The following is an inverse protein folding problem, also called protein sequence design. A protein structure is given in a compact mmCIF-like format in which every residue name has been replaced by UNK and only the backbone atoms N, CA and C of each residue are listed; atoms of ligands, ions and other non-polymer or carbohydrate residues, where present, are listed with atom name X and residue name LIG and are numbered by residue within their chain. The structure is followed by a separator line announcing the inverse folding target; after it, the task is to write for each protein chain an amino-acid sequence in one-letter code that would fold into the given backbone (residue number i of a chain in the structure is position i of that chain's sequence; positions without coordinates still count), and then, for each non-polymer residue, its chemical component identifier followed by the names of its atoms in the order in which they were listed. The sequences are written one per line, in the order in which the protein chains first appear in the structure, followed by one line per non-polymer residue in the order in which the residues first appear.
data_IF_453993253848
#
_entry.id   IF_453993253848
#
_cell.length_a   1.000
_cell.length_b   1.000
_cell.length_c   1.000
_cell.angle_alpha   90.00
_cell.angle_beta   90.00
_cell.angle_gamma   90.00
#
_symmetry.space_group_name_H-M   'P 1'
#
loop_
_entity.id
_entity.type
_entity.pdbx_description
1 polymer ?
#
# COMPACT_ATOMS: atom_id res chain seq x y z
N UNK A 1 3.34 -18.59 15.53
CA UNK A 1 4.28 -17.35 14.03
C UNK A 1 3.37 -17.15 13.50
N UNK A 2 3.11 -16.24 13.12
CA UNK A 2 1.99 -15.38 12.36
C UNK A 2 2.21 -15.16 10.39
N UNK A 3 1.75 -15.65 9.97
CA UNK A 3 2.00 -15.27 8.35
C UNK A 3 1.74 -14.03 8.20
N UNK A 4 2.16 -13.15 7.55
CA UNK A 4 1.96 -11.42 6.45
C UNK A 4 1.94 -11.63 5.50
N UNK A 5 1.01 -11.40 4.50
CA UNK A 5 1.28 -11.24 3.00
C UNK A 5 1.13 -10.01 2.31
N UNK A 6 0.81 -10.02 1.50
CA UNK A 6 0.67 -8.37 0.71
C UNK A 6 -0.17 -8.29 -0.11
N UNK A 7 -0.47 -6.97 -0.42
CA UNK A 7 -2.03 -6.78 -1.22
C UNK A 7 -1.40 -5.19 -1.70
N UNK A 8 -2.33 -4.35 -2.87
CA UNK A 8 -1.87 -2.95 -2.97
C UNK A 8 -3.64 -2.70 -3.89
N UNK A 9 -3.35 -1.60 -3.94
CA UNK A 9 -4.60 -1.56 -5.44
C UNK A 9 -4.16 -1.58 -6.65
N UNK A 10 -3.77 -1.82 -7.10
CA UNK A 10 -3.43 -2.32 -8.53
C UNK A 10 -3.90 -3.69 -8.43
N UNK A 11 -4.32 -4.33 -10.09
CA UNK A 11 -4.53 -5.22 -10.67
C UNK A 11 -3.59 -5.95 -11.83
N UNK A 12 -2.83 -6.78 -12.19
CA UNK A 12 -1.61 -7.07 -12.63
C UNK A 12 -2.55 -7.76 -13.98
N UNK A 13 -2.52 -7.17 -15.43
CA UNK A 13 -3.76 -6.67 -16.33
C UNK A 13 -3.39 -7.96 -16.88
N UNK A 14 -2.36 -9.21 -16.48
CA UNK A 14 -2.49 -10.36 -17.19
C UNK A 14 -3.20 -11.43 -16.34
N UNK A 15 -4.16 -10.75 -15.05
CA UNK A 15 -4.77 -11.93 -14.07
C UNK A 15 -6.18 -11.82 -14.14
N UNK A 16 -6.82 -12.39 -13.47
CA UNK A 16 -8.03 -12.60 -13.56
C UNK A 16 -8.68 -11.84 -12.69
N UNK A 17 -8.27 -11.13 -11.63
CA UNK A 17 -8.89 -10.31 -10.51
C UNK A 17 -9.36 -8.83 -11.71
N UNK A 18 -8.03 -8.84 -12.47
CA UNK A 18 -7.95 -7.38 -13.63
C UNK A 18 -8.85 -7.80 -14.73
N UNK A 19 -9.41 -9.09 -15.10
CA UNK A 19 -10.62 -9.41 -15.82
C UNK A 19 -11.85 -8.81 -15.51
N UNK A 20 -12.05 -9.45 -13.85
CA UNK A 20 -13.08 -9.13 -13.34
C UNK A 20 -13.64 -7.42 -13.16
N UNK A 21 -12.70 -7.02 -13.08
CA UNK A 21 -13.00 -5.41 -12.64
C UNK A 21 -12.85 -4.96 -14.03
N UNK A 22 -12.29 -5.24 -15.12
CA UNK A 22 -12.50 -4.49 -16.19
C UNK A 22 -14.12 -4.69 -16.35
N UNK A 23 -14.69 -6.10 -16.74
CA UNK A 23 -15.64 -6.53 -16.74
C UNK A 23 -16.55 -5.48 -16.01
N UNK A 24 -16.22 -5.36 -15.00
CA UNK A 24 -17.38 -4.48 -13.75
C UNK A 24 -17.37 -3.33 -13.83
N UNK A 25 -16.67 -2.75 -15.01
CA UNK A 25 -15.86 -1.42 -14.99
C UNK A 25 -15.67 -0.47 -13.62
N UNK A 26 -14.85 -1.42 -13.06
CA UNK A 26 -14.05 -1.20 -11.94
C UNK A 26 -12.51 -0.41 -11.96
N UNK A 27 -11.99 -0.27 -13.23
CA UNK A 27 -11.11 0.49 -13.04
C UNK A 27 -11.27 1.76 -13.29
N UNK A 28 -10.36 2.83 -13.14
CA UNK A 28 -10.36 3.87 -13.52
C UNK A 28 -10.01 4.35 -14.82
N UNK A 29 -10.34 5.27 -15.42
CA UNK A 29 -10.09 5.81 -16.99
C UNK A 29 -8.87 6.72 -17.41
N UNK A 30 -8.19 6.03 -18.86
CA UNK A 30 -7.77 7.28 -19.55
C UNK A 30 -8.41 7.97 -20.62
N UNK A 31 -8.13 9.21 -20.91
CA UNK A 31 -8.19 10.28 -21.76
C UNK A 31 -9.94 9.77 -22.86
N UNK A 32 -9.53 8.29 -23.21
CA UNK A 32 -10.24 7.81 -24.20
C UNK A 32 -11.07 7.00 -24.05
N UNK A 33 -11.06 7.01 -22.44
CA UNK A 33 -12.31 6.11 -21.81
C UNK A 33 -12.04 4.89 -21.53
N UNK A 34 -11.10 4.01 -22.09
CA UNK A 34 -10.40 2.96 -21.96
C UNK A 34 -9.77 2.62 -20.20
N UNK A 35 -9.99 1.93 -19.90
CA UNK A 35 -9.12 1.15 -18.34
C UNK A 35 -7.89 1.14 -18.58
N UNK A 36 -7.40 2.31 -17.27
CA UNK A 36 -6.42 2.73 -17.25
C UNK A 36 -5.14 1.74 -16.31
N UNK A 37 -4.25 1.35 -17.50
CA UNK A 37 -2.98 0.37 -16.94
C UNK A 37 -1.78 1.22 -16.37
N UNK A 38 -1.31 0.90 -15.66
CA UNK A 38 0.28 1.79 -15.09
C UNK A 38 1.18 0.58 -15.37
N UNK A 39 2.36 1.09 -16.29
CA UNK A 39 3.35 0.38 -16.38
C UNK A 39 4.73 -0.01 -14.62
N UNK A 40 4.81 -0.70 -14.31
CA UNK A 40 5.75 -0.90 -13.33
C UNK A 40 6.83 -1.61 -13.91
N UNK A 41 7.18 -1.31 -14.93
CA UNK A 41 9.16 -1.80 -15.15
C UNK A 41 8.93 -3.32 -16.07
N UNK A 42 8.56 -4.30 -15.53
CA UNK A 42 8.11 -6.08 -15.63
C UNK A 42 6.80 -5.96 -16.33
N UNK A 43 5.71 -5.33 -15.63
CA UNK A 43 4.09 -5.79 -16.07
C UNK A 43 3.20 -4.14 -15.99
N UNK A 44 2.55 -4.32 -16.50
CA UNK A 44 1.44 -3.55 -16.49
C UNK A 44 0.13 -3.91 -15.30
N UNK A 45 -0.34 -2.98 -14.70
CA UNK A 45 -1.51 -3.06 -13.65
C UNK A 45 -2.78 -2.43 -14.12
N UNK A 46 -4.22 -2.85 -13.99
CA UNK A 46 -5.30 -1.85 -14.09
C UNK A 46 -5.28 -1.10 -12.31
N UNK A 47 -5.64 0.05 -12.35
CA UNK A 47 -6.07 0.71 -11.23
C UNK A 47 -7.15 1.01 -11.12
N UNK A 48 -7.62 -0.39 -9.58
CA UNK A 48 -8.82 0.18 -9.19
C UNK A 48 -9.64 1.38 -8.76
N UNK A 49 -10.46 2.08 -9.15
CA UNK A 49 -10.84 3.06 -9.18
C UNK A 49 -11.85 2.82 -7.37
N UNK A 50 -11.17 3.42 -6.55
CA UNK A 50 -11.42 3.79 -4.89
C UNK A 50 -12.59 4.47 -4.70
N UNK A 51 -12.88 5.38 -5.87
CA UNK A 51 -14.44 6.40 -5.88
C UNK A 51 -15.64 6.10 -6.34
N UNK A 52 -15.46 5.09 -6.90
CA UNK A 52 -16.46 4.29 -7.41
C UNK A 52 -17.02 3.21 -5.97
N UNK A 53 -18.43 3.26 -5.45
CA UNK A 53 -18.56 2.41 -4.31
C UNK A 53 -18.77 1.38 -4.63
N UNK A 54 -18.90 0.51 -5.69
CA UNK A 54 -19.04 -0.72 -6.20
C UNK A 54 -17.79 -1.58 -5.94
N UNK A 55 -16.66 -0.58 -6.80
CA UNK A 55 -15.46 -1.47 -7.23
C UNK A 55 -14.72 -1.23 -5.67
N UNK A 56 -14.91 0.00 -5.12
CA UNK A 56 -14.69 -0.47 -3.44
C UNK A 56 -15.03 -1.24 -2.53
N UNK A 57 -16.32 -1.49 -2.56
CA UNK A 57 -16.93 -2.72 -1.92
C UNK A 57 -16.57 -3.91 -2.10
N UNK A 58 -16.60 -4.39 -3.56
CA UNK A 58 -15.86 -5.32 -4.27
C UNK A 58 -14.45 -5.79 -3.83
N UNK A 59 -13.64 -4.74 -3.31
CA UNK A 59 -12.14 -4.81 -3.26
C UNK A 59 -11.80 -5.39 -1.80
N UNK A 60 -12.62 -4.84 -1.22
CA UNK A 60 -12.99 -5.16 0.52
C UNK A 60 -13.08 -6.58 0.42
N UNK A 61 -14.05 -7.06 -0.77
CA UNK A 61 -14.85 -8.77 -0.68
C UNK A 61 -13.20 -9.48 -0.93
N UNK A 62 -12.46 -8.89 -2.12
CA UNK A 62 -11.45 -9.38 -2.71
C UNK A 62 -9.99 -9.22 -1.20
N UNK A 63 -9.58 -8.30 -0.86
CA UNK A 63 -9.59 -8.62 1.16
C UNK A 63 -9.69 -9.83 1.74
N UNK A 64 -11.18 -9.68 2.18
CA UNK A 64 -11.72 -10.63 2.89
C UNK A 64 -11.53 -11.81 2.47
N UNK A 65 -11.48 -12.41 1.21
CA UNK A 65 -11.74 -13.79 1.01
C UNK A 65 -10.40 -13.98 0.81
N UNK A 66 -9.36 -12.94 0.30
CA UNK A 66 -7.79 -13.43 -0.35
C UNK A 66 -6.89 -13.75 1.16
N UNK A 67 -7.01 -13.03 1.76
CA UNK A 67 -6.48 -12.72 3.01
C UNK A 67 -6.66 -12.94 4.63
N UNK A 68 -8.30 -12.59 4.84
CA UNK A 68 -8.72 -12.97 6.46
C UNK A 68 -9.03 -14.43 6.30
N UNK A 69 -9.92 -15.02 4.86
CA UNK A 69 -10.17 -16.46 5.14
C UNK A 69 -9.43 -17.06 5.64
N UNK A 70 -8.23 -16.74 4.41
CA UNK A 70 -6.87 -18.00 4.65
C UNK A 70 -5.94 -17.59 5.64
N UNK A 71 -6.26 -16.80 6.99
CA UNK A 71 -6.14 -17.28 7.63
C UNK A 71 -4.74 -16.11 8.24
N UNK A 72 -4.58 -15.08 7.39
CA UNK A 72 -3.39 -14.28 7.32
C UNK A 72 -3.29 -13.55 8.77
N UNK A 73 -2.38 -13.55 9.36
CA UNK A 73 -2.09 -12.49 10.86
C UNK A 73 -2.02 -11.26 10.46
N UNK A 74 -1.71 -10.85 8.79
CA UNK A 74 -1.27 -9.28 8.97
C UNK A 74 -1.63 -9.40 7.65
N UNK A 75 -0.82 -8.34 6.88
CA UNK A 75 -0.46 -7.83 5.45
C UNK A 75 0.43 -6.56 5.33
N UNK A 76 0.77 -6.06 4.75
CA UNK A 76 1.30 -5.13 3.39
C UNK A 76 0.38 -4.44 3.06
N UNK A 77 0.05 -3.45 3.13
CA UNK A 77 -1.13 -3.08 2.41
C UNK A 77 -0.22 -1.84 1.61
N UNK A 78 0.42 -2.43 0.56
CA UNK A 78 1.99 -1.69 -0.17
C UNK A 78 1.10 -0.13 -1.29
N UNK A 79 2.02 0.30 -1.46
CA UNK A 79 1.54 2.01 -2.91
C UNK A 79 0.34 2.77 -1.47
N UNK A 80 -0.70 3.11 -3.09
CA UNK A 80 -1.42 3.97 -2.51
C UNK A 80 -1.16 5.45 -3.09
N UNK A 81 -0.04 6.30 -3.52
CA UNK A 81 0.92 7.04 -3.89
C UNK A 81 0.89 7.20 -5.43
N UNK A 82 0.56 6.16 -6.28
CA UNK A 82 0.77 5.86 -7.51
C UNK A 82 -0.47 6.27 -8.54
N UNK A 83 -1.65 7.20 -7.78
CA UNK A 83 -2.69 7.59 -8.28
C UNK A 83 -2.69 8.57 -9.86
N UNK A 84 -2.27 7.73 -11.03
CA UNK A 84 -2.25 8.61 -12.13
C UNK A 84 -2.67 10.17 -12.34
N UNK A 85 -2.16 11.16 -12.12
CA UNK A 85 -3.01 12.31 -12.05
C UNK A 85 -3.96 13.05 -13.23
N UNK A 86 -4.04 11.88 -14.27
CA UNK A 86 -4.09 12.41 -15.96
C UNK A 86 -5.16 10.79 -16.19
N UNK A 87 -5.68 10.20 -14.57
CA UNK A 87 -6.73 9.35 -14.84
C UNK A 87 -7.62 9.99 -14.38
N UNK A 88 -9.14 9.37 -14.82
CA UNK A 88 -10.43 10.10 -14.70
C UNK A 88 -10.99 8.71 -13.61
N UNK A 89 -11.71 9.86 -12.48
CA UNK A 89 -12.28 8.64 -11.39
C UNK A 89 -13.94 8.70 -11.33
N UNK A 90 -14.68 7.98 -11.32
CA UNK A 90 -16.27 7.55 -11.27
C UNK A 90 -16.65 9.08 -10.35
N UNK A 91 -15.68 9.20 -9.19
CA UNK A 91 -16.91 10.37 -8.36
C UNK A 91 -16.58 11.79 -9.53
N UNK A 92 -15.98 11.94 -10.62
CA UNK A 92 -15.94 13.03 -11.19
C UNK A 92 -14.81 13.86 -10.71
N UNK A 93 -14.06 14.21 -9.56
CA UNK A 93 -13.15 14.78 -9.08
C UNK A 93 -12.04 14.15 -9.75
N UNK A 94 -11.13 15.79 -10.07
CA UNK A 94 -9.58 15.38 -11.11
C UNK A 94 -8.76 14.81 -10.26
N UNK A 95 -8.09 13.94 -10.50
CA UNK A 95 -7.17 12.59 -10.09
C UNK A 95 -5.88 13.81 -9.42
N UNK A 96 -5.55 14.90 -10.12
CA UNK A 96 -5.01 15.70 -9.44
C UNK A 96 -5.03 16.08 -7.87
N UNK A 97 -6.09 16.22 -7.70
CA UNK A 97 -7.00 16.69 -6.51
C UNK A 97 -6.90 15.16 -5.40
N UNK A 98 -7.08 14.43 -6.23
CA UNK A 98 -7.38 13.19 -5.32
C UNK A 98 -6.10 11.89 -5.18
N UNK A 99 -5.05 12.91 -5.98
CA UNK A 99 -3.80 11.86 -5.63
C UNK A 99 -3.00 11.45 -4.19
N UNK A 100 -2.92 13.04 -3.99
CA UNK A 100 -2.28 12.78 -2.46
C UNK A 100 -3.50 12.44 -1.30
N UNK A 101 -4.92 11.97 -1.25
CA UNK A 101 -6.17 11.78 -1.02
C UNK A 101 -6.00 9.97 -1.08
N UNK A 102 -5.57 9.65 -2.03
CA UNK A 102 -5.55 8.42 -2.55
C UNK A 102 -5.27 7.12 -1.25
N UNK A 103 -3.82 7.28 -0.78
CA UNK A 103 -3.11 6.61 0.18
C UNK A 103 -4.80 6.52 1.30
N UNK A 104 -5.10 7.85 1.71
CA UNK A 104 -5.95 7.91 3.02
C UNK A 104 -7.03 6.63 2.52
N UNK A 105 -7.52 6.89 1.24
CA UNK A 105 -8.64 5.69 1.06
C UNK A 105 -8.49 4.23 0.54
N UNK A 106 -6.71 3.97 0.47
CA UNK A 106 -6.80 3.06 0.53
C UNK A 106 -6.63 2.40 1.96
N UNK A 107 -5.93 3.19 2.90
CA UNK A 107 -6.18 2.81 4.42
C UNK A 107 -6.96 2.65 4.88
N UNK A 108 -8.17 3.37 4.30
CA UNK A 108 -9.72 3.27 5.20
C UNK A 108 -10.77 1.85 3.99
N UNK A 109 -9.91 1.38 2.95
CA UNK A 109 -10.45 0.53 2.55
C UNK A 109 -9.81 -0.79 3.34
N UNK A 110 -8.64 -1.09 3.37
CA UNK A 110 -7.93 -2.00 4.56
C UNK A 110 -8.79 -2.28 5.87
N UNK A 111 -9.20 -1.00 6.52
CA UNK A 111 -9.67 -0.50 8.11
C UNK A 111 -10.83 -1.48 7.89
N UNK A 112 -12.03 -0.82 6.97
CA UNK A 112 -13.24 -1.59 7.01
C UNK A 112 -13.42 -2.92 6.86
N UNK A 113 -12.38 -3.55 5.50
CA UNK A 113 -12.85 -4.69 5.58
C UNK A 113 -12.13 -6.04 6.80
N UNK A 114 -11.81 -5.11 7.69
CA UNK A 114 -11.19 -5.67 9.22
C UNK A 114 -12.34 -5.68 10.14
N UNK A 115 -13.06 -4.28 9.64
CA UNK A 115 -13.86 -3.81 10.64
C UNK A 115 -15.71 -4.90 10.56
N UNK A 116 -15.76 -5.23 9.31
CA UNK A 116 -16.87 -5.42 8.87
C UNK A 116 -16.89 -7.37 9.36
N UNK A 117 -15.30 -7.58 9.24
CA UNK A 117 -15.32 -9.45 10.04
C UNK A 117 -15.16 -9.41 11.19
N UNK A 118 -14.91 -8.14 12.07
CA UNK A 118 -14.95 -8.18 13.13
C UNK A 118 -13.27 -8.53 14.21
N UNK A 119 -12.31 -8.28 12.74
CA UNK A 119 -10.91 -8.49 13.07
C UNK A 119 -9.99 -7.71 13.33
N UNK A 120 -10.35 -6.14 13.39
CA UNK A 120 -9.47 -5.43 13.90
C UNK A 120 -9.33 -5.76 15.73
N UNK A 121 -8.13 -4.91 15.62
CA UNK A 121 -6.95 -5.63 16.83
C UNK A 121 -6.32 -6.88 16.77
N UNK A 122 -6.86 -8.11 15.55
CA UNK A 122 -6.37 -9.31 15.77
C UNK A 122 -5.20 -9.58 14.49
N UNK A 123 -5.89 -9.01 13.90
CA UNK A 123 -5.28 -8.90 11.93
C UNK A 123 -4.41 -7.10 12.01
N UNK A 124 -3.54 -7.06 11.48
CA UNK A 124 -2.60 -5.88 11.71
C UNK A 124 -2.40 -5.66 9.96
N UNK A 125 -2.88 -4.73 9.30
CA UNK A 125 -1.95 -4.50 8.15
C UNK A 125 -0.87 -3.09 8.50
N UNK A 126 -0.36 -3.04 7.68
CA UNK A 126 0.53 -1.42 7.13
C UNK A 126 0.94 -1.14 6.62
N UNK A 127 1.16 0.43 5.70
CA UNK A 127 0.94 1.00 4.52
C UNK A 127 2.64 1.70 4.73
N UNK A 128 2.94 2.23 3.56
CA UNK A 128 3.98 3.60 3.30
C UNK A 128 3.62 4.54 2.67
N UNK A 129 2.35 5.03 2.50
CA UNK A 129 1.99 6.25 1.85
C UNK A 129 0.91 6.61 2.60
N UNK A 130 0.69 7.87 3.21
CA UNK A 130 -0.31 8.48 3.82
C UNK A 130 -0.34 9.49 3.62
N UNK A 131 -1.39 10.46 4.03
CA UNK A 131 -2.35 11.37 3.63
C UNK A 131 -3.03 12.28 5.16
N UNK A 132 -3.30 12.94 5.28
CA UNK A 132 -4.22 13.90 6.21
C UNK A 132 -5.59 12.67 6.44
N UNK A 133 -5.71 12.39 7.78
CA UNK A 133 -6.74 11.10 7.64
C UNK A 133 -6.79 10.03 8.33
N UNK A 134 -5.42 9.28 7.46
CA UNK A 134 -4.81 8.07 7.31
C UNK A 134 -4.91 7.63 8.84
N UNK A 135 -4.48 8.03 9.30
CA UNK A 135 -4.20 7.66 11.30
C UNK A 135 -5.38 7.13 12.07
N UNK A 136 -6.48 7.75 10.94
CA UNK A 136 -8.07 6.72 11.38
C UNK A 136 -8.10 5.29 11.28
N UNK A 137 -7.31 5.35 10.15
CA UNK A 137 -7.49 3.64 9.79
C UNK A 137 -6.15 3.00 9.57
N UNK A 138 -4.66 3.25 9.12
CA UNK A 138 -3.64 2.90 9.75
C UNK A 138 -3.13 2.91 10.74
N UNK A 139 -3.10 1.82 11.44
CA UNK A 139 -2.08 2.02 13.16
C UNK A 139 -1.18 2.00 12.84
N UNK A 140 -0.15 1.62 11.66
CA UNK A 140 1.58 1.00 11.76
C UNK A 140 2.04 1.46 9.85
N UNK A 141 2.78 2.53 10.21
CA UNK A 141 3.26 2.75 8.62
C UNK A 141 4.54 2.09 8.19
N UNK A 142 5.15 1.49 7.65
CA UNK A 142 6.39 1.23 7.18
C UNK A 142 7.17 2.23 6.52
N UNK A 143 8.37 1.89 6.58
CA UNK A 143 9.81 3.17 5.83
C UNK A 143 10.06 3.48 4.66
N UNK A 144 9.19 1.69 3.95
CA UNK A 144 9.44 1.97 2.57
C UNK A 144 10.96 1.41 1.82
N UNK A 145 11.32 1.41 0.85
CA UNK A 145 12.23 0.22 0.53
C UNK A 145 13.80 1.23 1.16
N UNK A 146 13.92 1.17 1.85
CA UNK A 146 15.58 1.45 2.07
C UNK A 146 16.36 1.19 2.15
N UNK A 147 17.35 1.37 1.56
CA UNK A 147 18.42 0.39 1.43
C UNK A 147 19.42 -0.02 1.94
N UNK A 148 20.41 -0.94 1.38
CA UNK A 148 20.61 -1.58 2.31
C UNK A 148 22.39 -1.23 2.70
N UNK A 149 22.34 0.17 3.16
CA UNK A 149 23.47 0.86 3.67
C UNK A 149 23.01 1.53 5.22
N UNK A 150 24.11 2.22 5.24
CA UNK A 150 24.00 3.43 6.52
C UNK A 150 23.28 4.99 6.05
N UNK A 151 22.89 5.59 4.65
CA UNK A 151 22.71 6.53 4.19
C UNK A 151 22.18 7.34 5.01
N UNK A 152 22.21 8.48 5.13
CA UNK A 152 20.50 9.33 5.93
C UNK A 152 20.03 9.68 5.10
N UNK A 153 19.99 9.51 3.80
CA UNK A 153 19.06 9.34 3.00
C UNK A 153 18.11 8.57 2.21
N UNK A 154 18.20 7.47 2.69
CA UNK A 154 17.52 6.00 2.49
C UNK A 154 17.76 5.05 2.78
N UNK A 155 18.83 4.69 3.97
CA UNK A 155 19.44 3.75 4.62
C UNK A 155 19.01 3.63 5.94
N UNK A 156 19.45 2.76 6.96
CA UNK A 156 18.99 2.71 8.09
C UNK A 156 18.94 4.00 9.52
N UNK A 157 19.81 5.11 8.67
CA UNK A 157 20.50 5.96 9.37
C UNK A 157 19.06 7.38 9.12
N UNK A 158 18.46 6.47 7.92
CA UNK A 158 17.15 7.08 7.53
C UNK A 158 15.85 6.93 8.09
N UNK A 159 15.53 5.92 8.75
CA UNK A 159 14.81 5.13 9.45
C UNK A 159 14.08 5.78 10.97
N UNK A 160 14.83 6.14 11.68
CA UNK A 160 14.80 6.66 12.82
C UNK A 160 14.25 8.21 12.47
N UNK A 161 14.53 9.09 12.27
CA UNK A 161 13.78 10.11 12.20
C UNK A 161 12.62 10.24 11.28
N UNK A 162 12.27 8.96 10.43
CA UNK A 162 11.23 9.02 9.76
C UNK A 162 9.86 8.61 10.58
N UNK A 163 10.54 7.47 11.66
CA UNK A 163 9.57 6.81 12.37
C UNK A 163 9.49 8.00 13.43
N UNK A 164 10.05 9.20 13.86
CA UNK A 164 10.13 10.08 15.18
C UNK A 164 9.13 11.21 14.04
N UNK A 165 9.46 11.48 13.23
CA UNK A 165 8.25 12.60 12.27
C UNK A 165 6.76 11.97 12.30
N UNK A 166 6.80 10.54 11.73
CA UNK A 166 5.72 9.73 11.82
C UNK A 166 5.15 9.94 12.49
N UNK A 167 5.70 9.36 13.98
CA UNK A 167 5.24 9.73 15.41
C UNK A 167 4.15 10.81 15.87
N UNK A 168 5.02 12.33 15.45
CA UNK A 168 4.41 13.59 15.66
C UNK A 168 3.07 13.91 14.94
N UNK A 169 2.77 13.20 13.72
CA UNK A 169 1.78 13.12 13.20
C UNK A 169 0.79 11.98 13.25
N UNK A 170 0.83 11.21 14.41
CA UNK A 170 -0.18 10.36 14.75
C UNK A 170 -0.20 8.96 14.58
N UNK A 171 0.85 8.60 13.96
CA UNK A 171 1.53 7.03 13.49
C UNK A 171 2.51 6.74 14.26
N UNK A 172 1.86 6.15 15.68
CA UNK A 172 2.53 5.92 16.44
C UNK A 172 3.37 4.73 16.30
N UNK A 173 2.84 3.87 15.67
CA UNK A 173 3.53 2.15 15.39
C UNK A 173 3.94 2.39 13.48
N UNK A 174 5.32 1.80 14.27
CA UNK A 174 6.14 2.19 13.04
C UNK A 174 6.94 0.73 12.42
N UNK A 175 7.15 0.35 11.25
CA UNK A 175 7.72 -0.66 10.98
C UNK A 175 9.34 -0.33 9.45
N UNK A 176 9.96 -0.93 9.82
CA UNK A 176 11.28 -0.97 8.40
C UNK A 176 12.05 -2.67 8.11
N UNK A 177 11.66 -2.41 7.54
CA UNK A 177 12.19 -4.38 6.60
C UNK A 177 14.10 -4.20 7.19
N UNK A 178 14.17 -5.06 8.05
CA UNK A 178 15.09 -5.45 9.05
C UNK A 178 16.12 -6.31 8.06
N UNK A 179 17.51 -4.79 8.31
CA UNK A 179 18.89 -5.30 7.48
C UNK A 179 18.27 -4.44 5.83
N UNK A 180 17.31 -3.81 5.51
CA UNK A 180 16.86 -2.73 4.30
C UNK A 180 16.56 -3.89 3.39
N UNK A 181 15.97 -3.42 2.26
CA UNK A 181 15.16 -3.88 1.21
C UNK A 181 16.02 -3.84 -0.29
N UNK A 182 16.56 -2.32 -0.16
CA UNK A 182 16.92 -2.23 -1.75
C UNK A 182 18.38 -2.75 -2.13
N UNK A 183 19.06 -3.42 -2.82
CA UNK A 183 20.01 -3.99 -3.08
C UNK A 183 20.17 -3.85 -4.41
N UNK A 184 20.28 -2.34 -5.22
CA UNK A 184 20.58 -1.98 -6.02
C UNK A 184 21.76 -1.68 -6.72
N UNK A 185 22.37 -1.95 -7.76
CA UNK A 185 24.11 -2.39 -8.45
C UNK A 185 24.85 -3.15 -7.06
N UNK A 186 25.56 -2.33 -7.14
CA UNK A 186 26.93 -2.49 -5.82
C UNK A 186 26.40 -2.81 -4.55
N UNK A 187 25.33 -3.04 -4.03
CA UNK A 187 24.77 -2.63 -2.60
C UNK A 187 24.67 -4.10 -2.51
N UNK A 188 25.27 -4.55 -0.97
CA UNK A 188 25.02 -5.83 -0.27
C UNK A 188 25.11 -5.60 1.08
N UNK A 189 23.79 -6.41 1.73
CA UNK A 189 23.46 -6.60 3.06
C UNK A 189 24.72 -6.91 3.88
N UNK A 190 25.04 -6.05 4.44
CA UNK A 190 25.91 -6.80 5.27
C UNK A 190 25.75 -7.10 6.68
N UNK A 191 26.63 -8.39 7.47
CA UNK A 191 26.22 -8.58 8.90
C UNK A 191 26.39 -7.38 9.78
N UNK A 192 26.90 -6.74 9.64
CA UNK A 192 26.58 -5.42 10.52
C UNK A 192 25.28 -4.76 10.78
N UNK A 193 25.02 -4.73 9.26
CA UNK A 193 23.34 -3.63 9.37
C UNK A 193 22.68 -4.06 9.55
N UNK A 194 22.26 -5.49 9.36
CA UNK A 194 21.40 -6.79 9.55
C UNK A 194 21.54 -6.43 11.23
N UNK A 195 22.40 -6.35 11.84
CA UNK A 195 21.98 -6.84 13.57
C UNK A 195 22.22 -5.62 13.88
N UNK A 196 22.60 -4.59 13.32
CA UNK A 196 22.13 -3.06 14.08
C UNK A 196 20.75 -2.59 13.62
N UNK A 197 19.95 -3.00 12.20
CA UNK A 197 19.03 -3.00 12.35
C UNK A 197 17.96 -3.90 13.06
N UNK A 198 18.54 -4.98 13.43
CA UNK A 198 17.52 -5.88 14.87
C UNK A 198 17.41 -5.27 16.57
N UNK A 199 18.69 -4.30 16.10
CA UNK A 199 18.51 -3.21 17.62
C UNK A 199 17.70 -2.79 17.50
N UNK A 200 16.87 -1.93 16.21
CA UNK A 200 15.90 -0.63 16.36
C UNK A 200 14.70 -1.52 15.95
#
# INVERSE_FOLDING_TARGET
VQFLSYINPYVASDKDLCEEAAKRDYLTRNANGEDYHVEFGEFYAGVIDLTNPAAYDWYKEVIKKNLIELGCGGWMADFGEYLPTDTFLHNGVSAEIMHNAWPALWAKCNYEALEETGKLGEILFFMRAGYTGSQKHSVMMWAGDQNVDWSLDDGLASVVPAALSLAMTGHGLHHSDIGGYTTLFEMKRSKELLLRWCDF
#
